data_IF_283315719615
#
_entry.id   IF_283315719615
#
_cell.length_a   1.000
_cell.length_b   1.000
_cell.length_c   1.000
_cell.angle_alpha   90.00
_cell.angle_beta   90.00
_cell.angle_gamma   90.00
#
_symmetry.space_group_name_H-M   'P 1'
#
loop_
_entity.id
_entity.type
_entity.pdbx_description
1 polymer ?
#
# COMPACT_ATOMS: atom_id res chain seq x y z
N UNK A 1 27.57 -54.39 22.51
CA UNK A 1 28.86 -53.08 22.55
C UNK A 1 28.24 -52.72 21.21
N UNK A 2 27.58 -51.81 20.76
CA UNK A 2 27.50 -50.92 19.24
C UNK A 2 27.40 -49.47 19.45
N UNK A 3 28.49 -48.80 19.44
CA UNK A 3 28.77 -47.17 19.35
C UNK A 3 28.68 -46.76 18.67
N UNK A 4 27.87 -46.11 18.17
CA UNK A 4 27.11 -45.19 16.86
C UNK A 4 27.78 -44.14 17.58
N UNK A 5 28.68 -43.50 17.06
CA UNK A 5 29.36 -42.50 17.49
C UNK A 5 28.53 -41.38 16.39
N UNK A 6 27.21 -40.21 16.17
CA UNK A 6 26.94 -39.23 16.34
C UNK A 6 28.13 -38.17 15.70
N UNK A 7 29.10 -37.81 15.51
CA UNK A 7 29.79 -36.72 14.91
C UNK A 7 28.98 -35.72 14.13
N UNK A 8 28.32 -34.80 14.91
CA UNK A 8 27.58 -33.25 13.95
C UNK A 8 28.95 -32.64 13.88
N UNK A 9 29.40 -31.79 13.26
CA UNK A 9 29.94 -30.93 13.23
C UNK A 9 29.52 -30.05 12.67
N UNK A 10 28.52 -29.65 13.78
CA UNK A 10 28.38 -27.77 14.55
C UNK A 10 29.19 -27.02 14.00
N UNK A 11 30.09 -26.77 12.64
CA UNK A 11 31.02 -25.65 12.26
C UNK A 11 29.86 -24.33 12.42
N UNK A 12 30.32 -24.24 13.90
CA UNK A 12 29.69 -22.22 13.91
C UNK A 12 31.41 -21.24 12.79
N UNK A 13 30.68 -20.85 11.39
CA UNK A 13 31.63 -20.04 10.61
C UNK A 13 30.94 -18.60 10.77
N UNK A 14 31.61 -17.73 10.80
CA UNK A 14 31.10 -16.41 10.69
C UNK A 14 31.25 -16.33 9.29
N UNK A 15 30.20 -15.93 9.02
CA UNK A 15 30.00 -15.12 7.24
C UNK A 15 29.26 -14.08 7.93
N UNK A 16 30.18 -12.89 8.46
CA UNK A 16 29.88 -11.94 9.10
C UNK A 16 28.52 -10.96 8.11
N UNK A 17 27.36 -10.32 8.96
CA UNK A 17 26.38 -9.98 8.26
C UNK A 17 26.94 -8.50 8.02
N UNK A 18 28.33 -8.46 7.94
CA UNK A 18 29.18 -6.74 7.53
C UNK A 18 29.54 -6.68 6.38
N UNK A 19 28.47 -7.28 4.97
CA UNK A 19 28.92 -6.63 3.74
C UNK A 19 28.06 -6.58 3.13
N UNK A 20 26.61 -6.59 3.92
CA UNK A 20 25.60 -5.34 3.60
C UNK A 20 26.16 -3.90 3.95
N UNK A 21 26.72 -3.06 3.21
CA UNK A 21 26.60 -1.56 3.57
C UNK A 21 25.82 -0.50 4.37
N UNK A 22 25.96 -0.43 5.48
CA UNK A 22 25.61 0.60 6.29
C UNK A 22 24.18 1.12 5.60
N UNK A 23 24.65 1.85 4.57
CA UNK A 23 23.69 2.72 3.38
C UNK A 23 22.24 1.39 2.93
N UNK A 24 22.83 0.19 2.49
CA UNK A 24 21.72 -0.51 1.89
C UNK A 24 20.93 -0.46 2.77
N UNK A 25 20.75 -0.98 4.14
CA UNK A 25 20.16 -1.53 5.74
C UNK A 25 19.69 -0.35 5.89
N UNK A 26 19.97 1.32 5.66
CA UNK A 26 19.21 2.12 6.13
C UNK A 26 18.09 2.67 5.29
N UNK A 27 18.41 2.96 3.77
CA UNK A 27 17.56 2.73 2.52
C UNK A 27 16.39 1.24 2.71
N UNK A 28 16.72 0.49 3.62
CA UNK A 28 15.48 -0.48 3.26
C UNK A 28 14.60 -0.32 4.62
N UNK A 29 15.15 0.91 5.54
CA UNK A 29 14.53 1.18 6.68
C UNK A 29 15.11 0.30 7.79
N UNK A 30 16.15 -0.76 7.55
CA UNK A 30 16.51 -1.73 8.63
C UNK A 30 17.86 -0.64 9.59
N UNK A 31 17.83 -1.58 10.65
CA UNK A 31 18.95 -1.03 11.51
C UNK A 31 19.67 -2.27 12.33
N UNK A 32 20.26 -1.60 13.61
CA UNK A 32 21.14 -3.04 14.23
C UNK A 32 20.06 -3.73 14.75
N UNK A 33 18.99 -3.78 14.94
CA UNK A 33 17.99 -4.41 16.04
C UNK A 33 17.25 -5.50 15.22
N UNK A 34 17.74 -5.60 13.59
CA UNK A 34 17.24 -6.79 12.95
C UNK A 34 18.02 -7.46 12.26
N UNK A 35 19.21 -7.03 12.83
CA UNK A 35 20.41 -8.24 12.61
C UNK A 35 20.11 -9.56 13.56
N UNK A 36 19.88 -9.56 14.10
CA UNK A 36 19.10 -11.31 15.04
C UNK A 36 18.19 -11.73 14.16
N UNK A 37 17.14 -11.25 14.17
CA UNK A 37 16.33 -11.77 13.42
C UNK A 37 16.39 -11.96 11.88
N UNK A 38 17.47 -10.90 11.35
CA UNK A 38 18.17 -11.55 9.97
C UNK A 38 18.99 -12.98 9.82
N UNK A 39 19.88 -12.59 11.22
CA UNK A 39 20.69 -14.18 11.35
C UNK A 39 19.92 -15.40 11.79
N UNK A 40 18.83 -15.18 12.36
CA UNK A 40 17.88 -16.90 12.80
C UNK A 40 16.95 -16.81 10.91
N UNK A 41 16.56 -16.29 10.43
CA UNK A 41 16.35 -16.41 8.94
C UNK A 41 17.31 -16.83 8.25
N UNK A 42 18.72 -16.79 8.21
CA UNK A 42 19.97 -17.31 7.29
C UNK A 42 19.77 -18.51 8.14
N UNK A 43 19.26 -18.72 9.26
CA UNK A 43 20.04 -20.14 9.41
C UNK A 43 18.92 -21.04 9.28
N UNK A 44 17.56 -20.83 8.83
CA UNK A 44 16.18 -21.41 8.14
C UNK A 44 16.56 -21.91 6.99
N UNK A 45 17.27 -21.51 6.16
CA UNK A 45 18.12 -21.38 4.55
C UNK A 45 19.57 -22.57 4.96
N UNK A 46 18.62 -23.89 4.49
CA UNK A 46 19.61 -24.87 4.69
C UNK A 46 20.17 -25.29 2.81
N UNK A 47 21.36 -25.28 2.57
CA UNK A 47 21.36 -25.70 1.28
C UNK A 47 21.26 -26.35 0.72
N UNK A 48 21.39 -27.78 1.67
CA UNK A 48 21.06 -29.27 2.08
C UNK A 48 19.33 -29.94 1.79
N UNK A 49 18.65 -28.77 2.10
CA UNK A 49 17.64 -29.27 2.25
C UNK A 49 16.43 -28.03 1.17
N UNK A 50 16.58 -28.55 -0.42
CA UNK A 50 16.17 -27.39 -1.07
C UNK A 50 14.34 -27.21 -1.12
N UNK A 51 13.37 -27.72 0.06
CA UNK A 51 12.26 -27.39 0.50
C UNK A 51 12.27 -26.53 1.14
N UNK A 52 13.69 -25.52 2.14
CA UNK A 52 13.75 -24.49 2.73
C UNK A 52 13.84 -23.56 1.66
N UNK A 53 14.11 -23.57 0.23
CA UNK A 53 13.93 -22.16 -0.66
C UNK A 53 12.27 -22.25 -0.84
N UNK A 54 11.71 -23.19 -1.24
CA UNK A 54 10.19 -23.33 -1.12
C UNK A 54 9.08 -21.63 -0.39
N UNK A 55 9.54 -22.89 0.98
CA UNK A 55 8.96 -21.71 2.10
C UNK A 55 9.45 -20.56 3.02
N UNK A 56 11.04 -19.84 1.56
CA UNK A 56 11.49 -18.95 2.69
C UNK A 56 10.76 -17.59 1.99
N UNK A 57 10.27 -16.66 2.76
CA UNK A 57 9.34 -15.20 2.42
C UNK A 57 8.54 -15.68 2.31
N UNK A 58 7.90 -16.95 2.19
CA UNK A 58 6.49 -17.04 1.26
C UNK A 58 5.22 -15.86 2.30
N UNK A 59 5.17 -16.17 3.73
CA UNK A 59 4.55 -15.55 4.24
C UNK A 59 4.68 -13.87 4.62
N UNK A 60 5.59 -13.35 3.82
CA UNK A 60 6.00 -12.06 4.20
C UNK A 60 5.68 -11.34 2.87
N UNK A 61 5.18 -12.21 1.09
CA UNK A 61 4.70 -11.28 0.77
C UNK A 61 2.85 -11.59 -0.14
N UNK A 62 2.17 -12.23 1.00
CA UNK A 62 1.20 -13.03 1.14
C UNK A 62 -0.09 -11.99 0.98
N UNK A 63 0.32 -10.83 1.50
CA UNK A 63 -0.85 -9.30 1.24
C UNK A 63 -0.91 -8.66 0.02
N UNK A 64 0.34 -8.45 -0.31
CA UNK A 64 0.31 -7.58 -1.49
C UNK A 64 -0.75 -7.68 -2.45
N UNK A 65 -1.18 -8.77 -3.02
CA UNK A 65 -2.56 -9.03 -3.62
C UNK A 65 -3.50 -8.24 -3.19
N UNK A 66 -3.70 -8.97 -2.23
CA UNK A 66 -5.02 -7.84 -1.42
C UNK A 66 -4.94 -7.03 -1.23
N UNK A 67 -3.79 -6.46 -1.10
CA UNK A 67 -4.08 -4.42 -0.97
C UNK A 67 -4.89 -4.17 -2.29
N UNK A 68 -3.87 -4.38 -3.17
CA UNK A 68 -4.54 -3.94 -4.71
C UNK A 68 -5.78 -4.04 -5.10
N UNK A 69 -5.75 -5.58 -4.34
CA UNK A 69 -7.55 -5.21 -5.07
C UNK A 69 -8.84 -4.67 -3.72
N UNK A 70 -8.15 -4.18 -2.34
CA UNK A 70 -8.80 -3.79 -1.55
C UNK A 70 -8.83 -2.05 -2.56
N UNK A 71 -7.78 -1.68 -2.45
CA UNK A 71 -7.19 -0.10 -3.35
C UNK A 71 -8.60 0.11 -4.54
N UNK A 72 -8.31 -1.13 -5.16
CA UNK A 72 -9.06 -0.86 -6.20
C UNK A 72 -10.23 -0.84 -6.54
N UNK A 73 -11.04 -1.44 -4.96
CA UNK A 73 -12.43 -1.44 -4.37
C UNK A 73 -12.86 -0.23 -3.55
N UNK A 74 -11.52 0.82 -3.38
CA UNK A 74 -11.85 2.00 -2.38
C UNK A 74 -11.63 2.97 -3.51
N UNK A 75 -11.19 2.87 -5.02
CA UNK A 75 -11.01 3.88 -5.89
C UNK A 75 -12.50 3.90 -6.54
N UNK A 76 -12.98 2.34 -6.93
CA UNK A 76 -14.18 2.20 -7.83
C UNK A 76 -15.30 2.43 -7.42
N UNK A 77 -15.52 2.53 -6.28
CA UNK A 77 -16.31 2.92 -4.74
C UNK A 77 -15.87 4.53 -4.48
N UNK A 78 -15.62 4.97 -5.68
CA UNK A 78 -15.04 6.69 -5.47
C UNK A 78 -16.15 7.14 -5.91
N UNK A 79 -17.46 7.42 -4.68
CA UNK A 79 -18.76 8.50 -4.58
C UNK A 79 -18.38 10.24 -4.92
N UNK A 80 -16.76 9.88 -5.57
CA UNK A 80 -16.40 11.47 -5.59
C UNK A 80 -17.18 12.21 -6.75
N UNK A 81 -17.47 11.31 -7.69
CA UNK A 81 -18.73 11.76 -8.68
C UNK A 81 -20.07 12.11 -8.23
N UNK A 82 -20.50 11.01 -7.63
CA UNK A 82 -22.03 11.25 -6.89
C UNK A 82 -22.51 12.26 -5.88
N UNK A 83 -21.02 12.58 -4.66
CA UNK A 83 -21.13 14.00 -3.78
C UNK A 83 -20.99 14.93 -5.13
N UNK A 84 -20.40 14.79 -6.39
CA UNK A 84 -19.92 16.58 -6.80
C UNK A 84 -21.64 16.65 -7.26
N UNK A 85 -22.04 15.80 -7.57
CA UNK A 85 -23.20 15.93 -8.23
C UNK A 85 -24.85 16.26 -7.59
N UNK A 86 -24.63 15.56 -6.40
CA UNK A 86 -25.21 15.81 -4.99
C UNK A 86 -25.31 17.54 -4.61
N UNK A 87 -23.54 17.95 -4.65
CA UNK A 87 -23.90 19.49 -4.13
C UNK A 87 -23.70 20.14 -5.24
N UNK A 88 -23.40 19.63 -6.83
CA UNK A 88 -24.47 20.94 -7.73
C UNK A 88 -25.77 20.89 -7.72
N UNK A 89 -26.29 19.39 -7.36
CA UNK A 89 -27.55 19.56 -7.19
C UNK A 89 -27.89 20.97 -5.74
N UNK A 90 -27.44 21.00 -4.38
CA UNK A 90 -27.65 21.77 -3.51
C UNK A 90 -27.68 23.36 -4.17
N UNK A 91 -26.33 23.31 -4.83
CA UNK A 91 -25.81 24.62 -5.18
C UNK A 91 -27.17 25.34 -6.46
N UNK A 92 -27.83 24.03 -6.91
CA UNK A 92 -28.89 24.49 -7.65
C UNK A 92 -29.84 24.94 -7.36
N UNK A 93 -30.24 24.15 -6.55
CA UNK A 93 -32.11 24.37 -6.10
C UNK A 93 -31.68 25.93 -4.88
N UNK A 94 -30.45 26.62 -4.00
CA UNK A 94 -30.31 27.40 -3.47
C UNK A 94 -30.17 28.33 -4.47
N UNK A 95 -29.52 28.52 -5.44
CA UNK A 95 -29.81 29.56 -6.36
C UNK A 95 -31.02 29.93 -7.09
N UNK A 96 -32.05 29.02 -6.90
CA UNK A 96 -33.63 28.88 -7.39
C UNK A 96 -34.35 29.84 -6.39
N UNK A 97 -34.01 29.51 -5.06
CA UNK A 97 -34.63 30.64 -4.09
C UNK A 97 -34.29 31.34 -4.27
N UNK A 98 -33.30 31.54 -4.30
CA UNK A 98 -32.66 33.33 -4.06
C UNK A 98 -33.11 34.07 -5.27
N UNK A 99 -33.53 33.83 -6.20
CA UNK A 99 -34.18 34.40 -7.74
C UNK A 99 -35.51 35.29 -7.12
N UNK A 100 -35.74 35.31 -5.99
CA UNK A 100 -36.74 36.08 -5.70
C UNK A 100 -35.57 37.55 -4.77
N UNK A 101 -34.39 37.24 -4.82
CA UNK A 101 -34.00 38.06 -3.64
C UNK A 101 -32.92 39.11 -3.85
N UNK A 102 -32.11 38.94 -5.21
CA UNK A 102 -31.20 39.65 -5.86
C UNK A 102 -31.06 39.71 -7.53
N UNK A 103 -31.42 40.08 -7.92
CA UNK A 103 -31.46 40.72 -9.25
C UNK A 103 -31.34 42.34 -8.70
N UNK A 104 -29.62 41.79 -8.62
CA UNK A 104 -28.52 43.29 -9.07
C UNK A 104 -26.98 43.01 -8.59
N UNK A 105 -26.62 41.89 -7.85
CA UNK A 105 -25.13 42.02 -7.64
C UNK A 105 -24.46 40.74 -8.06
N UNK A 106 -23.65 40.65 -9.03
CA UNK A 106 -22.84 39.63 -9.24
C UNK A 106 -22.19 39.46 -7.60
N UNK A 107 -21.83 37.81 -7.65
CA UNK A 107 -21.52 36.98 -6.55
C UNK A 107 -20.20 37.29 -6.32
N UNK A 108 -19.63 38.08 -5.61
CA UNK A 108 -17.75 38.06 -4.99
C UNK A 108 -17.93 37.31 -4.25
N UNK A 109 -18.16 35.69 -4.69
CA UNK A 109 -17.58 34.56 -3.31
C UNK A 109 -16.05 34.48 -4.16
N UNK A 110 -15.25 34.61 -3.31
CA UNK A 110 -13.38 34.71 -3.70
C UNK A 110 -13.14 33.39 -3.83
N UNK A 111 -13.79 32.38 -3.55
CA UNK A 111 -13.33 31.04 -3.53
C UNK A 111 -14.21 29.70 -4.10
N UNK A 112 -15.37 30.17 -4.54
CA UNK A 112 -16.09 28.99 -5.38
C UNK A 112 -16.56 30.07 -6.97
N UNK A 113 -16.09 30.89 -7.23
CA UNK A 113 -16.84 31.73 -8.19
C UNK A 113 -16.46 30.70 -9.69
N UNK A 114 -14.97 30.56 -9.56
CA UNK A 114 -14.94 29.73 -10.85
C UNK A 114 -15.53 27.83 -10.98
N UNK A 115 -15.85 27.50 -10.22
CA UNK A 115 -16.65 26.68 -9.79
C UNK A 115 -17.68 26.30 -10.32
N UNK A 116 -18.85 27.69 -9.99
CA UNK A 116 -19.85 28.35 -10.19
C UNK A 116 -20.17 28.06 -11.95
N UNK A 117 -19.34 29.04 -12.37
CA UNK A 117 -19.09 29.51 -13.77
C UNK A 117 -19.01 28.58 -14.99
N UNK A 118 -18.03 27.64 -14.42
CA UNK A 118 -17.80 26.34 -14.95
C UNK A 118 -19.26 25.29 -15.32
N UNK A 119 -19.96 25.47 -14.85
CA UNK A 119 -21.10 24.79 -14.00
C UNK A 119 -22.21 24.66 -14.82
N UNK A 120 -22.30 26.39 -14.93
CA UNK A 120 -23.76 27.06 -15.42
C UNK A 120 -23.63 27.00 -17.03
N UNK A 121 -22.60 26.43 -17.84
CA UNK A 121 -22.14 26.05 -18.95
C UNK A 121 -22.83 24.27 -18.93
N UNK A 122 -23.39 23.65 -18.12
CA UNK A 122 -23.74 22.51 -18.04
C UNK A 122 -25.03 22.03 -17.84
N UNK A 123 -25.97 23.01 -16.69
CA UNK A 123 -27.11 22.85 -16.30
C UNK A 123 -28.07 23.54 -16.44
N UNK A 124 -28.52 23.73 -17.54
CA UNK A 124 -29.75 24.35 -17.97
C UNK A 124 -31.17 23.83 -18.61
N UNK A 125 -31.36 22.59 -17.48
CA UNK A 125 -32.73 21.72 -17.90
C UNK A 125 -33.45 21.31 -16.35
N UNK A 126 -33.80 22.18 -15.67
CA UNK A 126 -34.69 22.10 -14.70
C UNK A 126 -35.62 22.77 -14.62
N UNK A 127 -36.64 22.27 -14.83
CA UNK A 127 -38.56 22.77 -15.27
C UNK A 127 -39.18 22.28 -14.10
N UNK A 128 -39.69 22.96 -13.36
CA UNK A 128 -40.68 23.33 -12.63
C UNK A 128 -41.20 22.09 -11.76
N UNK A 129 -41.16 22.23 -10.21
CA UNK A 129 -41.86 22.47 -9.62
C UNK A 129 -42.14 22.81 -7.79
N UNK A 130 -42.64 23.92 -7.57
CA UNK A 130 -42.22 24.52 -6.65
C UNK A 130 -43.46 23.78 -5.30
N UNK A 131 -42.79 22.76 -4.80
CA UNK A 131 -42.79 22.33 -3.32
C UNK A 131 -41.44 22.36 -2.30
N UNK A 132 -41.67 23.18 -1.51
CA UNK A 132 -40.89 23.50 -0.15
C UNK A 132 -39.49 23.06 -1.04
N UNK A 133 -38.72 23.83 -1.76
CA UNK A 133 -37.03 23.74 -2.17
C UNK A 133 -36.45 23.52 -0.81
N UNK A 134 -36.63 24.51 0.25
CA UNK A 134 -35.98 24.10 1.54
C UNK A 134 -35.95 22.73 1.72
N UNK A 135 -36.92 21.64 2.01
CA UNK A 135 -36.81 20.11 2.49
C UNK A 135 -36.01 19.33 0.82
N UNK A 136 -36.02 19.72 0.21
CA UNK A 136 -35.02 19.45 -1.32
C UNK A 136 -33.41 19.88 -1.09
N UNK A 137 -33.54 20.96 -0.53
CA UNK A 137 -31.87 21.59 0.26
C UNK A 137 -31.57 20.26 1.59
N UNK A 138 -32.59 20.59 2.70
CA UNK A 138 -32.16 19.67 3.51
C UNK A 138 -32.14 17.96 3.34
N UNK A 139 -33.14 17.31 2.47
CA UNK A 139 -33.03 15.90 1.64
C UNK A 139 -31.28 15.77 0.86
N UNK A 140 -31.08 17.03 0.40
CA UNK A 140 -29.78 16.28 -0.12
C UNK A 140 -28.62 16.95 0.69
N UNK A 141 -28.66 17.56 1.52
CA UNK A 141 -27.38 17.92 2.79
C UNK A 141 -27.66 16.31 3.53
N UNK A 142 -28.74 15.73 3.59
CA UNK A 142 -28.65 14.92 4.23
C UNK A 142 -27.78 13.23 3.65
N UNK A 143 -28.08 13.36 2.04
CA UNK A 143 -27.31 12.31 1.35
C UNK A 143 -25.94 12.53 1.61
N UNK A 144 -25.49 13.77 1.33
CA UNK A 144 -23.75 14.29 0.73
C UNK A 144 -23.55 14.14 2.39
N UNK A 145 -24.32 14.21 3.74
CA UNK A 145 -23.64 14.09 4.92
C UNK A 145 -23.24 12.83 5.06
N UNK A 146 -23.97 11.67 4.74
CA UNK A 146 -23.96 9.95 4.50
C UNK A 146 -22.71 9.98 4.23
N UNK A 147 -22.60 10.47 2.71
CA UNK A 147 -20.91 10.42 1.33
C UNK A 147 -19.92 10.80 2.42
N UNK A 148 -20.26 12.22 3.25
CA UNK A 148 -19.26 12.29 4.16
C UNK A 148 -18.27 11.75 5.27
N UNK A 149 -19.53 10.82 6.11
CA UNK A 149 -19.01 9.86 6.87
C UNK A 149 -18.63 8.77 6.79
N UNK A 150 -19.34 8.39 5.25
CA UNK A 150 -18.50 7.04 4.58
C UNK A 150 -17.05 7.64 4.24
N UNK A 151 -16.74 8.93 3.66
CA UNK A 151 -15.43 9.30 3.31
C UNK A 151 -14.58 9.48 4.21
N UNK A 152 -14.99 9.81 5.71
CA UNK A 152 -13.99 9.32 6.52
C UNK A 152 -14.07 8.16 7.19
N UNK A 153 -15.01 7.02 7.10
CA UNK A 153 -14.46 5.44 7.21
C UNK A 153 -13.79 5.17 6.05
N UNK A 154 -13.73 5.88 5.19
CA UNK A 154 -12.78 4.81 4.34
C UNK A 154 -11.26 5.40 4.36
N UNK A 155 -11.37 6.56 4.83
CA UNK A 155 -9.95 6.62 5.51
C UNK A 155 -9.46 6.23 6.54
N UNK A 156 -10.22 6.11 7.65
CA UNK A 156 -9.64 5.32 9.01
C UNK A 156 -9.39 3.46 7.85
N UNK A 157 -9.91 2.86 6.90
CA UNK A 157 -9.58 1.84 6.75
C UNK A 157 -8.30 2.01 5.63
N UNK A 158 -8.20 3.19 4.67
CA UNK A 158 -7.13 3.15 4.30
C UNK A 158 -6.12 3.94 5.18
N UNK A 159 -5.62 3.89 6.39
CA UNK A 159 -4.85 4.09 7.45
C UNK A 159 -3.90 2.69 7.76
N UNK A 160 -5.30 2.17 8.65
CA UNK A 160 -4.89 0.38 8.44
C UNK A 160 -4.25 -0.18 7.77
N UNK A 161 -4.53 0.28 6.37
CA UNK A 161 -4.11 -0.60 5.03
C UNK A 161 -2.49 0.05 4.82
N UNK A 162 -2.34 1.47 5.11
CA UNK A 162 -1.12 2.25 5.12
C UNK A 162 -0.08 1.22 6.06
N UNK A 163 -0.22 1.50 7.09
CA UNK A 163 0.41 0.73 8.28
C UNK A 163 0.83 -0.62 7.86
N UNK A 164 -0.54 -1.25 7.47
CA UNK A 164 -0.01 -2.97 6.85
C UNK A 164 0.86 -3.16 5.75
N UNK A 165 0.74 -2.05 4.84
CA UNK A 165 2.10 -1.95 3.44
C UNK A 165 3.10 -1.85 4.21
N UNK A 166 3.28 -0.57 5.13
CA UNK A 166 4.41 -0.61 5.24
C UNK A 166 5.28 -1.55 6.59
N UNK A 167 4.11 -2.77 7.15
CA UNK A 167 5.01 -3.92 7.73
C UNK A 167 5.45 -4.76 6.89
N UNK A 168 4.54 -4.86 5.70
CA UNK A 168 5.08 -5.65 4.72
C UNK A 168 5.76 -5.42 4.27
N UNK A 169 6.34 -4.41 3.48
CA UNK A 169 7.87 -3.77 3.17
C UNK A 169 8.93 -4.24 3.87
N UNK A 170 8.34 -3.57 5.68
CA UNK A 170 9.68 -4.16 6.04
C UNK A 170 9.55 -5.73 6.74
N UNK A 171 9.02 -6.19 6.47
CA UNK A 171 9.26 -7.97 6.30
C UNK A 171 9.82 -8.44 5.13
N UNK A 172 9.20 -8.35 4.16
CA UNK A 172 10.30 -8.50 2.81
C UNK A 172 11.79 -8.00 2.65
N UNK A 173 12.30 -6.78 3.19
CA UNK A 173 13.18 -5.99 3.31
C UNK A 173 14.28 -6.90 4.14
N UNK A 174 13.93 -7.56 5.54
CA UNK A 174 14.24 -8.26 6.13
C UNK A 174 14.51 -9.62 5.41
N UNK A 175 13.57 -10.60 4.96
CA UNK A 175 13.77 -11.41 4.15
C UNK A 175 14.89 -11.04 2.93
N UNK A 176 14.34 -10.17 2.34
CA UNK A 176 15.74 -10.07 1.30
C UNK A 176 17.14 -10.12 1.82
N UNK A 177 17.47 -9.42 2.57
CA UNK A 177 18.50 -9.17 3.41
C UNK A 177 19.24 -10.59 3.79
N UNK A 178 18.09 -11.51 4.59
CA UNK A 178 18.35 -12.67 4.84
C UNK A 178 18.65 -13.41 3.68
N UNK A 179 17.88 -13.71 2.84
CA UNK A 179 18.34 -14.64 1.33
C UNK A 179 19.65 -14.13 0.99
N UNK A 180 20.04 -12.68 0.69
CA UNK A 180 20.97 -12.41 -0.03
C UNK A 180 22.50 -12.48 0.96
N UNK A 181 22.29 -12.83 2.10
CA UNK A 181 23.25 -13.17 3.07
C UNK A 181 23.65 -14.79 2.82
N UNK A 182 22.56 -15.28 3.20
CA UNK A 182 22.24 -16.76 2.47
C UNK A 182 22.98 -17.41 1.51
N UNK A 183 22.63 -16.47 0.42
CA UNK A 183 22.84 -16.44 -1.28
C UNK A 183 24.54 -17.07 -1.09
N UNK A 184 25.43 -15.22 -0.61
CA UNK A 184 26.42 -15.74 -0.96
C UNK A 184 26.90 -16.55 0.04
N UNK A 185 26.72 -16.92 1.30
CA UNK A 185 27.26 -18.49 1.98
C UNK A 185 27.16 -19.37 1.21
N UNK A 186 26.28 -19.97 0.16
CA UNK A 186 26.26 -20.96 -0.22
C UNK A 186 27.10 -20.63 -1.80
N UNK A 187 27.10 -19.89 -1.90
CA UNK A 187 28.30 -18.94 -3.34
C UNK A 187 29.61 -19.73 -2.83
N UNK A 188 30.17 -19.28 -1.49
CA UNK A 188 31.23 -19.86 -1.00
C UNK A 188 31.44 -21.00 -0.89
N UNK A 189 30.21 -22.26 -0.21
CA UNK A 189 30.17 -23.32 0.02
C UNK A 189 30.62 -24.06 -1.52
N UNK A 190 29.53 -23.44 -2.77
CA UNK A 190 29.60 -24.17 -4.11
C UNK A 190 31.11 -24.24 -4.64
N UNK A 191 31.96 -22.88 -4.40
CA UNK A 191 33.64 -23.12 -4.74
C UNK A 191 34.40 -23.70 -4.28
N UNK A 192 34.10 -24.20 -3.12
CA UNK A 192 35.36 -24.66 -1.92
C UNK A 192 34.86 -25.70 -2.32
N UNK A 193 33.37 -26.97 -2.88
CA UNK A 193 32.98 -28.35 -2.76
C UNK A 193 33.55 -28.11 -4.90
N UNK A 194 33.53 -27.25 -5.23
CA UNK A 194 34.16 -27.56 -6.82
C UNK A 194 35.34 -27.87 -6.99
N UNK A 195 36.20 -27.60 -6.33
CA UNK A 195 38.11 -27.53 -6.11
C UNK A 195 38.52 -29.32 -5.40
N UNK A 196 37.07 -29.69 -4.22
CA UNK A 196 37.71 -30.74 -3.98
C UNK A 196 37.07 -32.10 -4.72
N UNK A 197 35.33 -31.97 -5.40
CA UNK A 197 34.82 -32.59 -5.91
C UNK A 197 35.23 -33.82 -6.88
N UNK A 198 35.25 -34.97 -6.43
CA UNK A 198 36.05 -35.88 -7.48
C UNK A 198 35.19 -36.96 -7.68
N UNK A 199 34.20 -37.86 -6.87
CA UNK A 199 33.29 -38.98 -7.17
C UNK A 199 32.34 -38.85 -7.83
N UNK A 200 31.21 -39.76 -8.27
CA UNK A 200 30.22 -39.53 -8.94
C UNK A 200 28.61 -38.63 -7.58
N UNK A 201 28.72 -39.21 -6.37
CA UNK A 201 28.30 -38.47 -5.31
C UNK A 201 28.31 -37.18 -5.30
N UNK A 202 29.73 -36.74 -5.03
CA UNK A 202 30.19 -35.16 -5.16
C UNK A 202 29.59 -34.09 -6.26
N UNK A 203 29.98 -34.65 -7.36
CA UNK A 203 29.61 -33.93 -8.36
C UNK A 203 28.01 -33.79 -8.51
N UNK A 204 26.81 -34.32 -8.24
CA UNK A 204 25.48 -34.62 -7.64
C UNK A 204 24.90 -33.40 -6.65
N UNK A 205 26.13 -33.45 -5.61
CA UNK A 205 25.66 -32.87 -4.72
C UNK A 205 25.93 -31.13 -4.81
N UNK A 206 27.46 -31.14 -5.98
CA UNK A 206 27.78 -29.60 -6.09
C UNK A 206 26.63 -29.41 -7.20
N UNK A 207 26.01 -30.00 -7.75
CA UNK A 207 24.93 -29.47 -9.22
C UNK A 207 23.78 -29.91 -8.36
N UNK A 208 23.01 -30.36 -7.03
CA UNK A 208 22.32 -30.10 -5.89
C UNK A 208 22.10 -28.40 -5.56
N UNK A 209 23.68 -27.91 -5.35
CA UNK A 209 23.92 -27.19 -4.53
C UNK A 209 23.78 -25.73 -5.57
N UNK A 210 24.00 -25.97 -6.68
CA UNK A 210 23.83 -25.02 -7.60
C UNK A 210 22.59 -24.95 -7.83
N UNK A 211 21.79 -25.71 -8.14
CA UNK A 211 20.55 -25.38 -8.31
C UNK A 211 19.94 -24.95 -7.07
N UNK A 212 20.02 -25.08 -5.74
CA UNK A 212 19.80 -24.45 -4.68
C UNK A 212 19.71 -22.86 -4.99
N UNK A 213 21.61 -22.71 -4.84
CA UNK A 213 21.58 -21.00 -5.09
C UNK A 213 20.75 -20.78 -6.25
N UNK A 214 20.49 -21.08 -7.66
CA UNK A 214 19.97 -20.51 -8.25
C UNK A 214 18.30 -20.07 -8.24
N UNK A 215 17.33 -21.66 -7.54
CA UNK A 215 16.41 -20.72 -6.86
C UNK A 215 15.99 -20.04 -5.64
N UNK A 216 16.97 -19.69 -4.93
CA UNK A 216 17.36 -19.01 -3.95
C UNK A 216 17.44 -17.58 -4.51
N UNK A 217 17.93 -17.30 -5.46
CA UNK A 217 18.17 -16.06 -6.63
C UNK A 217 16.81 -15.48 -7.16
N UNK A 218 16.42 -16.96 -7.89
CA UNK A 218 14.81 -16.19 -8.29
C UNK A 218 13.76 -15.81 -7.12
N UNK A 219 14.08 -16.69 -5.77
CA UNK A 219 13.30 -16.24 -4.65
C UNK A 219 13.42 -14.60 -4.40
N UNK A 220 14.20 -14.51 -4.11
CA UNK A 220 14.87 -13.26 -3.61
C UNK A 220 14.24 -11.54 -4.77
N UNK A 221 14.47 -12.17 -5.86
CA UNK A 221 13.90 -11.73 -7.08
C UNK A 221 12.69 -11.28 -7.06
N UNK A 222 11.61 -12.48 -6.78
CA UNK A 222 10.18 -12.33 -6.40
C UNK A 222 9.75 -11.59 -4.37
N UNK A 223 10.58 -11.51 -3.95
CA UNK A 223 10.74 -10.41 -2.72
C UNK A 223 10.53 -9.51 -3.01
N UNK A 224 12.05 -8.82 -4.27
CA UNK A 224 11.81 -7.64 -4.31
C UNK A 224 10.92 -7.10 -5.52
N UNK A 225 10.52 -7.72 -6.13
CA UNK A 225 9.21 -7.41 -7.15
C UNK A 225 8.07 -6.87 -5.98
N UNK A 226 8.05 -7.77 -4.97
CA UNK A 226 6.78 -7.43 -3.92
C UNK A 226 7.16 -6.17 -3.14
N UNK A 227 8.36 -6.05 -2.58
CA UNK A 227 8.57 -4.71 -2.01
C UNK A 227 8.44 -3.44 -2.57
N UNK A 228 8.81 -3.56 -4.09
CA UNK A 228 8.55 -3.04 -5.08
C UNK A 228 7.39 -2.01 -5.19
N UNK A 229 6.66 -3.30 -4.85
CA UNK A 229 5.02 -3.35 -5.22
C UNK A 229 4.40 -2.26 -3.92
N UNK A 230 4.94 -2.90 -2.61
CA UNK A 230 4.43 -1.82 -1.33
C UNK A 230 4.83 -1.09 -1.25
N UNK A 231 6.04 -0.48 -1.88
CA UNK A 231 6.74 0.96 -1.22
C UNK A 231 5.69 1.45 -2.15
N UNK A 232 5.24 1.25 -4.01
CA UNK A 232 4.16 2.08 -4.80
C UNK A 232 3.11 2.32 -4.02
N UNK A 233 2.47 1.35 -3.49
CA UNK A 233 1.47 1.31 -2.67
C UNK A 233 0.82 2.37 -1.82
N UNK A 234 1.95 2.92 -1.14
CA UNK A 234 2.11 3.84 -0.09
C UNK A 234 1.67 5.32 -0.62
N UNK A 235 2.56 5.96 -1.65
CA UNK A 235 1.69 7.29 -1.84
C UNK A 235 0.51 6.58 -2.45
N UNK A 236 0.10 5.63 -3.26
CA UNK A 236 -1.18 5.46 -4.10
C UNK A 236 -1.88 5.72 -2.33
N UNK A 237 -1.94 4.82 -1.50
CA UNK A 237 -2.87 5.03 -0.33
C UNK A 237 -2.98 7.09 0.24
N UNK A 238 -2.05 7.21 0.29
CA UNK A 238 -2.29 9.12 0.85
C UNK A 238 -2.52 10.24 -0.51
N UNK A 239 -2.53 9.49 -1.77
CA UNK A 239 -3.60 10.30 -2.87
C UNK A 239 -4.97 9.99 -2.63
N UNK A 240 -4.97 8.95 -2.08
CA UNK A 240 -6.82 8.40 -1.85
C UNK A 240 -7.08 9.34 -0.74
N UNK A 241 -6.00 9.18 0.38
CA UNK A 241 -6.45 9.92 1.80
C UNK A 241 -6.88 11.39 1.44
N UNK A 242 -5.57 12.05 1.11
CA UNK A 242 -5.83 13.28 0.98
C UNK A 242 -7.38 13.73 -0.48
N UNK A 243 -7.44 12.85 -1.47
CA UNK A 243 -8.65 13.52 -1.91
C UNK A 243 -9.73 13.31 -0.95
N UNK A 244 -10.34 12.19 -0.21
CA UNK A 244 -10.89 12.15 0.76
C UNK A 244 -11.32 13.66 1.46
N UNK A 245 -10.21 13.49 2.23
CA UNK A 245 -9.59 15.07 3.07
C UNK A 245 -10.24 15.90 2.58
N UNK A 246 -10.03 16.26 0.94
CA UNK A 246 -10.84 17.49 0.41
C UNK A 246 -11.90 17.45 0.14
N UNK A 247 -12.34 16.85 0.07
CA UNK A 247 -14.42 16.25 -0.17
C UNK A 247 -14.87 16.79 1.19
N UNK A 248 -14.36 16.44 2.00
CA UNK A 248 -14.75 16.56 3.46
C UNK A 248 -14.74 17.60 3.71
N UNK A 249 -13.57 18.86 3.37
CA UNK A 249 -13.29 19.91 3.74
C UNK A 249 -14.53 21.28 2.63
N UNK A 250 -14.23 20.51 1.79
CA UNK A 250 -15.51 21.16 0.29
C UNK A 250 -16.29 21.11 1.16
N UNK A 251 -17.49 20.12 1.92
CA UNK A 251 -18.68 19.52 2.07
C UNK A 251 -18.87 20.75 3.00
N UNK A 252 -18.15 20.80 3.94
CA UNK A 252 -18.02 21.48 5.42
C UNK A 252 -17.65 23.02 5.47
N UNK A 253 -17.19 23.28 4.19
CA UNK A 253 -17.11 24.65 3.64
C UNK A 253 -18.59 25.58 2.86
N UNK A 254 -19.05 24.62 2.03
CA UNK A 254 -20.55 24.27 2.00
C UNK A 254 -21.72 24.65 3.14
N UNK A 255 -21.19 23.64 3.97
CA UNK A 255 -22.18 23.45 5.26
C UNK A 255 -22.57 24.50 5.92
N UNK A 256 -21.10 25.17 6.65
CA UNK A 256 -21.12 26.13 7.47
C UNK A 256 -21.16 27.22 6.99
N UNK A 257 -20.41 27.88 6.03
CA UNK A 257 -20.09 29.30 4.94
C UNK A 257 -21.50 29.44 3.77
N UNK A 258 -21.83 28.66 3.44
CA UNK A 258 -22.29 28.67 2.02
C UNK A 258 -23.85 28.46 2.20
N UNK A 259 -24.34 27.79 2.91
CA UNK A 259 -25.75 27.52 3.06
C UNK A 259 -26.38 28.00 3.87
N UNK A 260 -26.25 28.66 4.83
CA UNK A 260 -26.72 30.01 5.90
C UNK A 260 -26.53 31.00 5.08
N UNK A 261 -26.09 31.58 4.19
CA UNK A 261 -26.10 32.85 3.38
C UNK A 261 -27.45 32.35 2.62
N UNK A 262 -27.40 31.23 1.80
CA UNK A 262 -29.01 31.15 1.18
C UNK A 262 -30.57 30.28 2.02
N UNK A 263 -30.19 30.32 3.08
CA UNK A 263 -31.55 29.93 3.85
C UNK A 263 -32.51 31.38 4.52
#
# INVERSE_FOLDING_TARGET
>A
MNTIATKTPTAAYPVEVHELSDKQLKVMGLGNGDLEHIAQLVQDIDPMNPGTVNTFGQRAGEQTTAYADELLSQVRNGEVGQMGEQLVEVVGIAQKTNMNVLTGRRSNLPVIGPWIDKLKMRGMRLQNQFETSKEQIDKVITEVQTTVAGLSKRNETLEVMFDNVRKEYYELSVHIVAGRVALARVHQLIEQRQQIASNPAELQELSDMQAFANNLGLRIGNLEALQQSSLQMLPQIRVIQSTNFVLVDKFNTITTLTIPIWK
#
